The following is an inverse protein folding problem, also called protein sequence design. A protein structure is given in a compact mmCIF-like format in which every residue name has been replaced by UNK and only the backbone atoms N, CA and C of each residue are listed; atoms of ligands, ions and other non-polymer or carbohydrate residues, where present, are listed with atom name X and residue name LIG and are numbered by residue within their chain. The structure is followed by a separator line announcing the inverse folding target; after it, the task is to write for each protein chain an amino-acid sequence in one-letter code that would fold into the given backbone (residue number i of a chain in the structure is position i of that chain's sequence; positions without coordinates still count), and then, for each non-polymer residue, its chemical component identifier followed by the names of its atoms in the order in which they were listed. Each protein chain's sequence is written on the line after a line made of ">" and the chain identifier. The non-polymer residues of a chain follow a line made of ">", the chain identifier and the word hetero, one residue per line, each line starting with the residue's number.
data_IF_976030891866
#
_entry.id   IF_976030891866
#
_cell.length_a   1.000
_cell.length_b   1.000
_cell.length_c   1.000
_cell.angle_alpha   90.00
_cell.angle_beta   90.00
_cell.angle_gamma   90.00
#
_symmetry.space_group_name_H-M   'P 1'
#
loop_
_entity.id
_entity.type
_entity.pdbx_description
1 polymer ?
#
# COMPACT_ATOMS: atom_id res chain seq x y z
N UNK A 1 -44.72 -35.07 -40.49
CA UNK A 1 -43.91 -33.97 -41.41
C UNK A 1 -42.88 -33.79 -41.48
N UNK A 2 -42.04 -35.01 -41.80
CA UNK A 2 -41.26 -35.15 -43.06
C UNK A 2 -39.89 -34.05 -43.03
N UNK A 3 -39.24 -34.51 -43.10
CA UNK A 3 -37.75 -35.76 -43.84
C UNK A 3 -37.27 -34.50 -44.92
N UNK A 4 -35.63 -34.26 -44.70
CA UNK A 4 -34.76 -35.18 -45.53
C UNK A 4 -33.32 -35.01 -44.70
N UNK A 5 -32.48 -35.70 -44.61
CA UNK A 5 -31.58 -36.99 -45.46
C UNK A 5 -30.36 -36.19 -46.34
N UNK A 6 -29.10 -36.70 -46.54
CA UNK A 6 -28.57 -38.20 -46.38
C UNK A 6 -26.97 -37.59 -46.19
N UNK A 7 -26.33 -38.69 -45.88
CA UNK A 7 -25.68 -39.96 -45.69
C UNK A 7 -23.72 -39.54 -45.98
N UNK A 8 -22.80 -39.85 -45.68
CA UNK A 8 -22.46 -41.75 -45.16
C UNK A 8 -21.63 -41.99 -46.21
N UNK A 9 -19.76 -42.17 -46.52
CA UNK A 9 -19.56 -43.54 -46.36
C UNK A 9 -17.91 -43.66 -46.94
N UNK A 10 -17.22 -44.46 -46.09
CA UNK A 10 -15.99 -45.19 -46.25
C UNK A 10 -16.09 -45.81 -47.55
N UNK A 11 -14.76 -46.26 -48.04
CA UNK A 11 -13.85 -47.16 -47.17
C UNK A 11 -12.49 -47.65 -48.16
N UNK A 12 -11.54 -48.10 -46.99
CA UNK A 12 -10.43 -48.78 -47.66
C UNK A 12 -9.93 -49.63 -48.41
N UNK A 13 -9.34 -50.21 -49.23
CA UNK A 13 -8.92 -51.15 -49.65
C UNK A 13 -7.78 -51.66 -50.40
N UNK A 14 -6.52 -51.91 -50.15
CA UNK A 14 -5.27 -52.49 -50.28
C UNK A 14 -4.33 -52.52 -52.21
N UNK A 15 -3.48 -52.44 -52.29
CA UNK A 15 -2.65 -53.21 -53.18
C UNK A 15 -1.32 -52.87 -53.27
N UNK A 16 -0.67 -54.40 -53.37
CA UNK A 16 0.80 -54.75 -53.49
C UNK A 16 1.38 -54.32 -55.02
N UNK A 17 2.87 -54.28 -55.09
CA UNK A 17 3.33 -54.67 -56.71
C UNK A 17 4.69 -54.28 -56.58
N UNK A 18 5.63 -55.39 -56.39
CA UNK A 18 7.18 -55.76 -56.63
C UNK A 18 7.58 -55.13 -58.42
N UNK A 19 8.99 -55.25 -57.93
CA UNK A 19 10.16 -55.23 -59.02
C UNK A 19 10.77 -53.76 -59.32
N UNK A 20 11.98 -53.75 -59.96
CA UNK A 20 13.45 -54.81 -60.30
C UNK A 20 14.47 -53.52 -60.94
N UNK A 21 15.59 -53.42 -60.21
CA UNK A 21 16.81 -53.97 -60.26
C UNK A 21 17.31 -53.04 -61.92
N UNK A 22 18.46 -51.99 -61.62
CA UNK A 22 19.75 -52.62 -62.16
C UNK A 22 19.95 -52.00 -64.00
N UNK A 23 21.27 -51.93 -64.29
CA UNK A 23 22.42 -51.39 -63.54
C UNK A 23 23.21 -50.48 -65.11
N UNK A 24 24.57 -50.14 -64.17
CA UNK A 24 25.77 -49.86 -65.45
C UNK A 24 26.31 -48.93 -64.84
N UNK A 25 27.75 -48.44 -64.18
CA UNK A 25 29.36 -48.80 -64.81
C UNK A 25 30.23 -48.21 -65.33
N UNK A 26 31.07 -48.05 -64.64
CA UNK A 26 32.52 -47.42 -64.64
C UNK A 26 32.79 -46.53 -65.74
N UNK A 27 33.52 -45.25 -65.42
CA UNK A 27 35.22 -45.76 -64.73
C UNK A 27 36.11 -44.52 -64.71
N UNK A 28 36.93 -44.32 -64.06
CA UNK A 28 38.27 -43.87 -64.22
C UNK A 28 38.85 -42.32 -64.34
N UNK A 29 39.79 -41.94 -63.67
CA UNK A 29 40.75 -41.01 -64.00
C UNK A 29 40.99 -39.92 -63.24
N UNK A 30 42.52 -39.97 -63.13
CA UNK A 30 42.89 -38.56 -61.74
C UNK A 30 43.23 -37.44 -62.42
N UNK A 31 43.58 -36.93 -60.98
CA UNK A 31 44.37 -35.75 -60.82
C UNK A 31 43.94 -34.13 -60.22
N UNK A 32 44.83 -34.53 -58.51
CA UNK A 32 45.17 -33.53 -57.78
C UNK A 32 44.92 -31.82 -57.42
N UNK A 33 44.65 -31.99 -56.60
CA UNK A 33 44.88 -30.71 -55.95
C UNK A 33 43.76 -30.00 -55.16
N UNK A 34 43.80 -29.94 -53.35
CA UNK A 34 43.53 -29.19 -52.17
C UNK A 34 42.91 -27.92 -52.63
N UNK A 35 41.62 -27.87 -52.27
CA UNK A 35 41.01 -26.38 -51.25
C UNK A 35 40.43 -27.23 -50.15
N UNK A 36 40.32 -26.58 -48.56
CA UNK A 36 39.50 -27.21 -47.66
C UNK A 36 38.60 -26.11 -47.77
N UNK A 37 37.60 -26.32 -47.64
CA UNK A 37 36.27 -26.06 -47.29
C UNK A 37 35.34 -26.18 -46.36
N UNK A 38 35.65 -25.90 -44.77
CA UNK A 38 34.28 -26.30 -43.71
C UNK A 38 35.31 -25.06 -42.60
N UNK A 39 34.89 -23.76 -42.93
CA UNK A 39 34.45 -23.27 -41.91
C UNK A 39 32.82 -22.38 -41.09
N UNK A 40 32.12 -22.62 -42.53
CA UNK A 40 31.12 -21.57 -42.15
C UNK A 40 29.87 -22.10 -41.45
N UNK A 41 30.06 -23.52 -41.42
CA UNK A 41 28.79 -24.48 -40.08
C UNK A 41 29.03 -24.34 -39.38
N UNK A 42 30.50 -24.35 -38.86
CA UNK A 42 30.97 -24.15 -37.39
C UNK A 42 30.60 -22.40 -36.60
N UNK A 43 30.64 -21.66 -37.62
CA UNK A 43 30.46 -20.33 -37.09
C UNK A 43 28.92 -19.76 -36.84
N UNK A 44 27.83 -20.32 -37.58
CA UNK A 44 26.46 -20.38 -38.02
C UNK A 44 26.13 -20.99 -36.25
N UNK A 45 26.30 -22.05 -36.26
CA UNK A 45 26.26 -22.82 -35.01
C UNK A 45 26.88 -22.17 -33.91
N UNK A 46 27.93 -21.70 -33.63
CA UNK A 46 28.58 -20.77 -32.48
C UNK A 46 27.98 -19.42 -32.56
N UNK A 47 27.08 -18.72 -33.24
CA UNK A 47 26.63 -17.30 -33.06
C UNK A 47 24.94 -17.23 -32.95
N UNK A 48 24.84 -18.98 -33.16
CA UNK A 48 23.34 -19.33 -32.41
C UNK A 48 23.06 -19.62 -31.29
N UNK A 49 24.05 -20.36 -30.33
CA UNK A 49 24.42 -20.50 -29.02
C UNK A 49 24.81 -19.44 -28.28
N UNK A 50 25.25 -18.10 -28.74
CA UNK A 50 25.83 -16.97 -27.99
C UNK A 50 24.11 -16.44 -27.95
N UNK A 51 22.90 -16.31 -28.35
CA UNK A 51 22.25 -15.53 -28.93
C UNK A 51 20.50 -16.29 -27.72
N UNK A 52 20.78 -17.00 -26.53
CA UNK A 52 19.40 -17.59 -25.94
C UNK A 52 19.92 -18.21 -24.79
N UNK A 53 20.76 -16.92 -24.27
CA UNK A 53 20.76 -17.46 -22.74
C UNK A 53 19.72 -16.18 -22.17
N UNK A 54 18.56 -16.86 -21.95
CA UNK A 54 17.29 -16.28 -21.08
C UNK A 54 18.25 -15.23 -20.30
N UNK A 55 18.00 -13.97 -19.84
CA UNK A 55 18.83 -13.39 -18.80
C UNK A 55 18.61 -14.64 -17.42
N UNK A 56 19.47 -14.94 -17.30
CA UNK A 56 19.09 -15.44 -15.61
C UNK A 56 18.70 -14.61 -14.41
N UNK A 57 17.90 -15.13 -14.33
CA UNK A 57 16.16 -14.87 -13.71
C UNK A 57 16.99 -14.97 -12.13
N UNK A 58 17.93 -14.52 -11.23
CA UNK A 58 17.99 -14.75 -10.26
C UNK A 58 16.95 -14.64 -9.16
N UNK A 59 16.59 -15.11 -8.85
CA UNK A 59 15.23 -15.12 -7.28
C UNK A 59 15.76 -14.96 -6.38
N UNK A 60 16.03 -13.84 -6.35
CA UNK A 60 16.09 -13.75 -4.50
C UNK A 60 15.13 -13.87 -3.57
N UNK A 61 15.57 -15.37 -2.64
CA UNK A 61 13.89 -15.93 -2.34
C UNK A 61 14.21 -14.95 -0.52
N UNK A 62 13.35 -13.53 -0.71
CA UNK A 62 13.20 -12.73 0.69
C UNK A 62 12.18 -13.33 1.38
N UNK A 63 12.74 -13.56 2.75
CA UNK A 63 11.94 -13.99 4.02
C UNK A 63 11.00 -13.13 4.58
N UNK A 64 9.53 -12.89 4.42
CA UNK A 64 9.05 -11.25 5.19
C UNK A 64 8.71 -12.12 6.60
N UNK A 65 9.43 -11.87 7.78
CA UNK A 65 8.97 -11.85 8.99
C UNK A 65 7.65 -11.15 9.33
N UNK A 66 6.74 -11.20 9.81
CA UNK A 66 5.39 -10.40 10.33
C UNK A 66 6.27 -10.06 11.73
N UNK A 67 7.00 -10.04 12.43
CA UNK A 67 7.24 -9.34 13.96
C UNK A 67 8.19 -8.06 13.16
N UNK A 68 8.98 -8.24 12.63
CA UNK A 68 9.51 -7.44 11.68
C UNK A 68 9.00 -6.32 10.95
N UNK A 69 8.05 -6.64 10.51
CA UNK A 69 7.11 -5.58 10.29
C UNK A 69 6.08 -4.65 11.02
N UNK A 70 6.17 -5.35 11.98
CA UNK A 70 5.57 -4.55 13.37
C UNK A 70 5.82 -3.76 13.73
N UNK A 71 7.53 -3.84 13.92
CA UNK A 71 8.62 -3.06 14.46
C UNK A 71 9.06 -2.19 13.44
N UNK A 72 8.64 -2.30 12.14
CA UNK A 72 8.60 -0.91 11.27
C UNK A 72 7.20 -0.55 11.68
N UNK A 73 6.35 -0.89 11.30
CA UNK A 73 4.92 0.05 11.31
C UNK A 73 4.73 0.91 12.36
N UNK A 74 5.63 0.85 13.57
CA UNK A 74 5.87 1.69 15.09
C UNK A 74 6.02 3.00 14.52
N UNK A 75 7.32 3.06 14.32
CA UNK A 75 8.12 4.46 14.21
C UNK A 75 7.28 4.83 13.07
N UNK A 76 7.17 4.53 12.00
CA UNK A 76 6.22 5.17 10.91
C UNK A 76 4.76 5.92 11.05
N UNK A 77 4.31 4.52 11.72
CA UNK A 77 2.79 5.05 12.50
C UNK A 77 2.97 7.07 13.00
N UNK A 78 3.54 6.70 14.31
CA UNK A 78 4.29 7.24 15.29
C UNK A 78 4.43 9.28 14.45
N UNK A 79 5.89 8.82 13.17
CA UNK A 79 5.97 9.72 12.33
C UNK A 79 4.92 10.42 11.40
N UNK A 80 4.00 9.22 10.92
CA UNK A 80 2.83 9.79 10.23
C UNK A 80 2.02 10.62 10.72
N UNK A 81 1.62 10.34 12.13
CA UNK A 81 0.83 11.09 13.23
C UNK A 81 1.60 12.70 13.48
N UNK A 82 3.00 12.64 13.52
CA UNK A 82 3.20 14.11 13.63
C UNK A 82 3.05 15.23 12.76
N UNK A 83 3.39 14.58 11.26
CA UNK A 83 2.99 14.83 9.90
C UNK A 83 1.81 15.57 9.96
N UNK A 84 1.00 14.45 9.89
CA UNK A 84 -0.19 15.20 9.75
C UNK A 84 -0.66 16.26 10.91
N UNK A 85 -0.50 16.18 11.94
CA UNK A 85 -0.41 16.73 12.99
C UNK A 85 0.04 18.46 12.96
N UNK A 86 0.90 18.32 11.99
CA UNK A 86 2.16 19.32 12.46
C UNK A 86 1.44 19.95 11.05
N UNK A 87 1.26 19.32 9.62
CA UNK A 87 0.01 20.07 8.58
C UNK A 87 -1.13 20.95 9.22
N UNK A 88 -1.58 20.22 9.97
CA UNK A 88 -3.30 20.70 10.14
C UNK A 88 -2.36 22.02 11.08
N UNK A 89 -1.49 21.77 12.01
CA UNK A 89 -0.97 23.38 13.09
C UNK A 89 -0.77 24.12 12.04
N UNK A 90 0.19 23.87 10.75
CA UNK A 90 0.60 25.04 9.96
C UNK A 90 -0.56 25.56 9.31
N UNK A 91 -1.85 25.02 8.82
CA UNK A 91 -2.55 26.10 7.96
C UNK A 91 -3.04 26.33 8.88
N UNK A 92 -3.45 26.56 10.36
CA UNK A 92 -4.43 27.28 10.83
C UNK A 92 -4.21 28.64 11.33
N UNK A 93 -3.54 29.75 9.81
CA UNK A 93 -3.75 30.94 9.82
C UNK A 93 -5.05 31.24 9.32
N UNK A 94 -5.45 32.68 9.87
CA UNK A 94 -6.14 33.58 8.85
C UNK A 94 -6.11 33.68 7.37
N UNK A 95 -7.61 33.57 6.74
CA UNK A 95 -7.25 33.25 5.13
C UNK A 95 -6.97 32.06 4.32
N UNK A 96 -6.81 31.27 5.05
CA UNK A 96 -6.43 30.11 4.35
C UNK A 96 -6.68 29.43 3.35
N UNK A 97 -6.22 29.32 2.01
CA UNK A 97 -7.18 29.10 0.78
C UNK A 97 -7.99 27.76 0.80
N UNK A 98 -7.39 26.91 1.88
CA UNK A 98 -7.84 25.55 1.29
C UNK A 98 -7.81 24.75 2.85
N UNK A 99 -8.65 24.15 3.33
CA UNK A 99 -8.87 23.25 4.88
C UNK A 99 -7.75 22.75 4.79
N UNK A 100 -6.95 22.61 6.06
CA UNK A 100 -5.22 21.88 6.35
C UNK A 100 -5.65 20.04 5.94
N UNK A 101 -7.04 20.07 6.06
CA UNK A 101 -6.97 17.97 5.68
C UNK A 101 -5.93 17.29 4.37
N UNK A 102 -6.49 18.70 3.19
CA UNK A 102 -6.00 18.87 2.22
C UNK A 102 -4.75 18.33 2.08
N UNK A 103 -3.40 19.17 2.21
CA UNK A 103 -2.67 18.36 2.55
C UNK A 103 -1.92 17.58 3.18
N UNK A 104 -2.28 16.99 4.38
CA UNK A 104 -1.97 15.56 4.82
C UNK A 104 -2.69 14.48 3.51
N UNK A 105 -3.71 14.32 2.95
CA UNK A 105 -4.17 13.50 1.87
C UNK A 105 -2.98 13.88 1.11
N UNK A 106 -2.93 15.03 0.50
CA UNK A 106 -1.87 15.12 -0.57
C UNK A 106 -0.58 14.39 -0.29
N UNK A 107 0.53 14.94 0.54
CA UNK A 107 1.24 14.08 1.17
C UNK A 107 1.51 12.75 1.16
N UNK A 108 0.22 12.59 1.92
CA UNK A 108 0.64 11.11 2.19
C UNK A 108 0.13 9.82 0.98
N UNK A 109 -0.83 10.58 0.01
CA UNK A 109 -0.90 9.97 -1.10
C UNK A 109 0.67 10.02 -1.90
N UNK A 110 1.44 11.31 -2.18
CA UNK A 110 2.18 11.55 -2.72
C UNK A 110 3.60 10.26 -2.59
N UNK A 111 3.83 9.85 -1.03
CA UNK A 111 4.36 9.25 -0.70
C UNK A 111 4.15 8.13 -0.57
N UNK A 112 2.91 7.59 -0.92
CA UNK A 112 2.36 6.44 -1.29
C UNK A 112 2.80 5.99 -2.63
N UNK A 113 2.81 6.78 -3.48
CA UNK A 113 3.40 6.43 -4.86
C UNK A 113 4.92 6.01 -5.16
N UNK A 114 5.22 7.31 -4.77
CA UNK A 114 6.76 7.11 -4.93
C UNK A 114 6.78 5.28 -4.38
N UNK A 115 6.37 5.08 -3.09
CA UNK A 115 6.23 3.74 -2.49
C UNK A 115 5.87 2.54 -3.63
N UNK A 116 4.61 3.02 -3.90
CA UNK A 116 4.30 1.72 -4.81
C UNK A 116 5.09 1.48 -6.32
N UNK A 117 5.47 2.71 -6.74
CA UNK A 117 6.73 2.79 -7.83
C UNK A 117 8.23 2.10 -7.58
N UNK A 118 8.46 2.57 -6.88
CA UNK A 118 9.97 1.79 -6.27
C UNK A 118 10.10 0.29 -5.23
N UNK A 119 8.86 -0.08 -5.57
CA UNK A 119 8.57 -1.15 -4.57
C UNK A 119 9.96 -2.51 -4.47
N UNK A 120 10.08 -2.81 -5.56
CA UNK A 120 11.47 -3.86 -5.43
C UNK A 120 12.66 -3.14 -4.78
N UNK A 121 13.47 -1.97 -4.64
CA UNK A 121 14.25 -1.53 -4.56
C UNK A 121 13.95 -0.97 -2.82
N UNK A 122 13.02 -0.63 -2.02
CA UNK A 122 12.26 -0.81 -0.71
C UNK A 122 11.33 -1.50 -0.23
N UNK A 123 11.45 -3.06 -0.48
CA UNK A 123 10.55 -3.87 -0.13
C UNK A 123 10.83 -4.18 1.13
N UNK A 124 11.80 -4.22 1.78
CA UNK A 124 11.72 -4.47 3.22
C UNK A 124 10.75 -3.47 3.87
N UNK A 125 10.93 -1.84 3.53
CA UNK A 125 10.29 -1.20 4.49
C UNK A 125 9.11 -0.73 3.94
N UNK A 126 8.75 -0.77 2.71
CA UNK A 126 7.22 -0.93 1.67
C UNK A 126 6.24 -0.81 2.62
N UNK A 127 6.17 -2.16 3.91
CA UNK A 127 4.73 -2.05 4.52
C UNK A 127 4.66 -1.37 5.32
N UNK A 128 6.31 -0.92 6.49
CA UNK A 128 5.97 0.35 6.91
C UNK A 128 5.99 1.99 6.33
N UNK A 129 6.27 1.75 4.97
CA UNK A 129 5.81 3.21 4.36
C UNK A 129 4.62 3.31 3.98
N UNK A 130 3.83 2.60 3.05
CA UNK A 130 2.49 2.52 3.14
C UNK A 130 1.84 2.27 4.56
N UNK A 131 1.48 1.41 4.86
CA UNK A 131 0.81 1.03 6.21
C UNK A 131 1.30 1.76 7.15
N UNK A 132 2.39 2.28 7.82
CA UNK A 132 2.75 2.94 8.70
C UNK A 132 2.85 4.50 8.49
N UNK A 133 3.35 4.94 8.01
CA UNK A 133 3.66 6.25 7.45
C UNK A 133 2.14 7.25 6.87
N UNK A 134 2.01 6.29 5.28
CA UNK A 134 0.95 6.84 4.49
C UNK A 134 -0.36 6.94 5.12
N UNK A 135 -0.56 6.06 5.74
CA UNK A 135 -1.84 5.05 5.92
C UNK A 135 -2.17 6.05 7.49
N UNK A 136 -1.17 6.61 8.60
CA UNK A 136 -1.07 7.46 9.50
C UNK A 136 -1.15 8.90 9.26
N UNK A 137 -0.51 9.22 7.98
CA UNK A 137 -0.45 10.64 7.41
C UNK A 137 -1.91 11.14 7.08
N UNK A 138 -2.88 9.96 6.02
CA UNK A 138 -3.75 10.02 5.94
C UNK A 138 -4.84 10.24 6.19
N UNK A 139 -6.07 10.50 6.06
CA UNK A 139 -7.50 9.98 7.07
C UNK A 139 -8.63 9.71 6.26
N UNK A 140 -9.56 8.80 6.58
CA UNK A 140 -10.85 8.80 5.63
C UNK A 140 -11.58 8.87 6.83
N UNK A 141 -11.78 8.78 8.04
CA UNK A 141 -12.70 9.36 9.19
C UNK A 141 -12.63 10.69 9.40
N UNK A 142 -11.68 11.35 9.54
CA UNK A 142 -11.57 13.16 9.83
C UNK A 142 -12.27 13.75 8.46
N UNK A 143 -12.30 13.38 7.20
CA UNK A 143 -12.67 13.82 6.02
C UNK A 143 -13.94 13.41 6.06
N UNK A 144 -14.88 12.35 6.44
CA UNK A 144 -16.18 12.22 6.93
C UNK A 144 -16.80 13.13 7.51
N UNK A 145 -15.99 13.05 8.62
CA UNK A 145 -16.15 14.12 10.16
C UNK A 145 -16.69 15.53 8.99
N UNK A 146 -15.66 15.75 8.31
CA UNK A 146 -15.41 16.86 8.40
C UNK A 146 -16.81 17.26 6.54
N UNK A 147 -17.19 16.35 5.91
CA UNK A 147 -18.58 16.33 4.88
C UNK A 147 -19.01 16.20 5.56
N UNK A 148 -19.67 15.74 6.85
CA UNK A 148 -20.74 15.75 7.84
C UNK A 148 -21.43 16.85 8.50
N UNK A 149 -19.42 17.81 8.74
CA UNK A 149 -20.31 19.52 8.96
C UNK A 149 -20.32 20.24 8.06
N UNK A 150 -20.26 19.93 7.13
CA UNK A 150 -20.15 21.02 6.09
C UNK A 150 -21.59 20.54 5.75
N UNK A 151 -22.08 19.16 5.76
CA UNK A 151 -23.80 19.17 5.55
C UNK A 151 -24.86 19.55 6.52
N UNK A 152 -24.40 19.63 7.94
CA UNK A 152 -24.78 20.37 9.44
C UNK A 152 -24.88 21.83 9.35
N UNK A 153 -24.02 22.38 8.56
CA UNK A 153 -23.69 23.65 8.82
C UNK A 153 -23.77 23.85 10.32
N UNK A 154 -22.61 22.97 10.80
CA UNK A 154 -21.53 22.95 12.38
C UNK A 154 -21.38 23.76 12.66
N UNK A 155 -20.77 24.88 11.91
CA UNK A 155 -20.47 26.00 11.98
C UNK A 155 -21.22 27.70 12.22
N UNK A 156 -22.52 27.35 11.80
CA UNK A 156 -23.36 28.04 12.01
C UNK A 156 -23.19 29.28 11.11
N UNK A 157 -22.90 29.34 9.85
CA UNK A 157 -21.91 29.91 8.78
C UNK A 157 -23.46 30.54 8.29
N UNK A 158 -23.76 31.93 7.67
CA UNK A 158 -24.47 32.60 7.33
C UNK A 158 -25.17 32.14 5.89
N UNK A 159 -25.26 30.66 5.58
CA UNK A 159 -25.26 30.03 4.62
C UNK A 159 -27.15 29.40 4.48
N UNK A 160 -27.20 29.43 3.25
CA UNK A 160 -28.53 28.87 3.02
C UNK A 160 -28.47 27.25 3.10
N UNK A 161 -29.39 26.19 3.27
CA UNK A 161 -29.45 25.28 2.76
C UNK A 161 -28.71 24.56 1.75
N UNK A 162 -29.07 25.31 0.29
CA UNK A 162 -28.15 24.74 -0.75
C UNK A 162 -26.72 25.24 -0.75
N UNK A 163 -26.09 25.76 0.21
CA UNK A 163 -24.67 26.55 0.11
C UNK A 163 -24.09 25.27 0.94
N UNK A 164 -24.77 24.66 1.83
CA UNK A 164 -24.64 23.29 2.71
C UNK A 164 -23.86 22.25 2.45
N UNK A 165 -25.14 21.90 1.13
CA UNK A 165 -24.68 20.72 0.70
C UNK A 165 -23.26 21.17 -0.41
N UNK A 166 -23.55 22.42 -1.05
CA UNK A 166 -22.31 22.43 -2.18
C UNK A 166 -20.95 22.26 -1.45
N UNK A 167 -20.69 22.89 0.20
CA UNK A 167 -19.45 23.24 0.75
C UNK A 167 -19.39 21.61 1.46
N UNK A 168 -20.17 20.29 1.58
CA UNK A 168 -20.09 19.29 1.70
C UNK A 168 -19.46 18.52 -0.04
N UNK A 169 -20.26 18.55 -0.80
CA UNK A 169 -19.81 18.20 -2.06
C UNK A 169 -18.32 18.88 -2.23
N UNK A 170 -17.74 20.06 -1.89
CA UNK A 170 -16.81 20.74 -2.19
C UNK A 170 -15.29 19.82 -1.89
N UNK A 171 -15.96 19.61 -0.19
CA UNK A 171 -14.61 18.87 0.75
C UNK A 171 -15.01 17.70 0.09
N UNK A 172 -15.75 17.20 -0.52
CA UNK A 172 -15.57 15.61 -1.05
C UNK A 172 -14.90 15.80 -2.45
N UNK A 173 -15.04 16.36 -3.31
CA UNK A 173 -14.61 16.17 -4.77
C UNK A 173 -13.30 16.97 -4.52
N UNK A 174 -12.70 17.96 -4.02
CA UNK A 174 -11.10 18.58 -3.75
C UNK A 174 -10.44 17.31 -3.01
N UNK A 175 -10.84 16.80 -1.83
CA UNK A 175 -9.92 15.90 -1.29
C UNK A 175 -10.02 14.97 -2.16
N UNK A 176 -10.74 14.01 -2.80
CA UNK A 176 -10.33 13.39 -4.00
C UNK A 176 -9.65 13.35 -4.67
N UNK A 177 -10.12 14.54 -5.44
CA UNK A 177 -9.26 15.43 -6.50
C UNK A 177 -7.56 15.01 -6.30
N UNK A 178 -7.66 16.06 -5.01
CA UNK A 178 -6.04 16.14 -4.34
C UNK A 178 -5.18 14.88 -4.09
N UNK A 179 -6.02 14.24 -3.48
CA UNK A 179 -5.23 12.59 -3.22
C UNK A 179 -5.15 11.83 -4.31
N UNK A 180 -5.48 11.77 -5.52
CA UNK A 180 -5.65 11.34 -6.87
C UNK A 180 -3.91 11.91 -7.31
N UNK A 181 -4.39 13.27 -7.23
CA UNK A 181 -3.13 14.14 -8.11
C UNK A 181 -1.99 14.22 -7.03
N UNK A 182 -2.20 13.66 -5.90
CA UNK A 182 -0.87 13.25 -5.26
C UNK A 182 -0.30 11.93 -5.39
N UNK A 183 -1.29 10.97 -5.38
CA UNK A 183 -0.71 9.64 -5.64
C UNK A 183 -0.05 9.22 -7.12
N UNK A 184 -0.70 10.31 -8.31
CA UNK A 184 -0.09 10.24 -9.50
C UNK A 184 1.15 10.85 -9.76
N UNK A 185 1.73 11.81 -8.78
CA UNK A 185 2.57 13.11 -8.93
C UNK A 185 4.19 12.02 -8.53
N UNK A 186 3.11 11.27 -6.99
CA UNK A 186 4.22 10.63 -6.19
C UNK A 186 4.46 9.34 -7.32
N UNK A 187 3.62 9.12 -8.48
CA UNK A 187 4.18 7.94 -9.27
C UNK A 187 5.53 8.62 -10.22
N UNK A 188 5.46 9.30 -10.91
CA UNK A 188 6.31 10.17 -11.67
C UNK A 188 7.28 10.52 -10.94
N UNK A 189 7.08 10.86 -9.86
CA UNK A 189 8.84 11.58 -9.00
C UNK A 189 9.59 9.90 -7.97
N UNK A 190 8.33 8.77 -8.55
CA UNK A 190 9.10 7.74 -8.15
C UNK A 190 9.96 7.03 -9.24
N UNK A 191 9.24 7.29 -10.56
CA UNK A 191 10.24 6.99 -11.78
C UNK A 191 11.64 7.99 -11.90
N UNK A 192 11.91 8.91 -11.93
CA UNK A 192 12.50 10.17 -11.65
C UNK A 192 13.49 9.54 -10.79
N UNK A 193 12.93 9.36 -9.04
CA UNK A 193 14.44 8.83 -8.18
C UNK A 193 14.60 7.48 -9.05
N UNK A 194 14.36 6.11 -9.45
CA UNK A 194 14.50 5.41 -10.24
C UNK A 194 15.33 5.56 -11.01
N UNK A 195 15.29 6.83 -12.34
CA UNK A 195 16.23 7.42 -13.22
C UNK A 195 17.33 8.06 -12.54
N UNK A 196 17.01 8.71 -11.71
CA UNK A 196 18.35 8.90 -11.12
C UNK A 196 19.27 8.16 -10.48
N UNK A 197 18.57 7.40 -9.64
CA UNK A 197 19.80 5.71 -8.52
C UNK A 197 20.17 5.45 -9.90
N UNK A 198 19.61 5.15 -11.23
CA UNK A 198 20.55 4.28 -12.40
C UNK A 198 21.33 5.45 -13.11
N UNK A 199 21.06 6.28 -12.98
CA UNK A 199 22.25 7.40 -13.71
C UNK A 199 23.43 7.79 -12.93
N UNK A 200 23.34 7.83 -11.87
CA UNK A 200 24.15 7.94 -10.74
C UNK A 200 25.24 6.62 -10.37
N UNK A 201 24.66 5.38 -9.83
CA UNK A 201 25.01 3.94 -9.87
C UNK A 201 24.60 3.22 -11.29
N UNK A 202 25.84 3.29 -12.37
CA UNK A 202 25.35 2.40 -13.69
C UNK A 202 25.55 0.86 -13.40
N UNK A 203 25.61 0.24 -11.91
CA UNK A 203 25.81 -0.84 -11.86
C UNK A 203 24.32 -1.54 -12.63
N UNK A 204 25.02 -3.11 -13.14
CA UNK A 204 24.18 -3.62 -13.73
C UNK A 204 23.10 -4.48 -13.11
N UNK A 205 21.70 -3.95 -12.44
CA UNK A 205 20.81 -4.20 -12.00
C UNK A 205 20.10 -5.29 -12.95
N UNK A 206 20.83 -6.45 -13.07
CA UNK A 206 19.86 -7.84 -13.06
C UNK A 206 18.33 -7.32 -12.20
N UNK A 207 17.30 -7.37 -13.65
CA UNK A 207 16.00 -7.95 -12.90
C UNK A 207 15.50 -8.69 -11.88
N UNK A 208 16.13 -8.88 -10.55
CA UNK A 208 15.98 -9.77 -9.61
C UNK A 208 14.37 -9.86 -9.56
N UNK A 209 13.87 -10.59 -9.93
CA UNK A 209 12.45 -11.01 -9.56
C UNK A 209 12.40 -11.61 -7.78
N UNK A 210 11.94 -10.74 -7.01
CA UNK A 210 12.20 -11.00 -5.55
C UNK A 210 10.90 -11.75 -5.07
N UNK A 211 11.15 -13.02 -4.81
CA UNK A 211 9.88 -13.66 -4.61
C UNK A 211 10.04 -14.18 -3.05
N UNK A 212 8.85 -13.29 -2.43
CA UNK A 212 8.67 -13.01 -1.32
C UNK A 212 8.11 -14.44 -0.82
N UNK A 213 8.61 -15.21 0.00
CA UNK A 213 7.81 -16.22 0.92
C UNK A 213 7.45 -15.72 2.34
N UNK A 214 6.04 -15.17 2.77
CA UNK A 214 5.76 -14.71 3.86
C UNK A 214 5.51 -15.49 4.78
N UNK A 215 6.33 -15.82 5.71
CA UNK A 215 6.43 -16.16 7.33
C UNK A 215 5.46 -15.84 8.14
N UNK A 216 5.15 -16.92 8.65
CA UNK A 216 4.16 -16.70 9.97
C UNK A 216 4.56 -15.27 11.01
N UNK A 217 3.91 -15.36 12.11
CA UNK A 217 4.88 -15.04 13.72
C UNK A 217 5.63 -15.76 14.35
N UNK A 218 7.09 -16.21 13.61
CA UNK A 218 8.00 -16.66 14.05
C UNK A 218 9.35 -16.47 14.29
N UNK A 219 9.21 -16.89 15.82
CA UNK A 219 10.98 -16.46 16.47
C UNK A 219 11.84 -17.40 16.08
N UNK A 220 11.85 -18.16 15.70
CA UNK A 220 12.90 -19.27 15.30
C UNK A 220 13.87 -18.79 14.16
N UNK A 221 13.61 -17.67 13.11
CA UNK A 221 14.46 -17.16 11.91
C UNK A 221 14.47 -15.76 11.99
N UNK A 222 14.94 -14.89 13.45
CA UNK A 222 15.24 -13.35 13.08
C UNK A 222 16.34 -13.55 12.68
N UNK A 223 16.66 -12.77 12.04
CA UNK A 223 18.00 -11.89 11.29
C UNK A 223 18.19 -11.38 12.30
N UNK A 224 19.66 -10.78 12.84
CA UNK A 224 20.31 -9.63 12.94
C UNK A 224 19.53 -7.93 12.99
N UNK A 225 19.28 -7.79 11.14
CA UNK A 225 18.53 -6.37 11.69
C UNK A 225 16.90 -6.68 11.81
N UNK A 226 16.63 -7.48 11.63
CA UNK A 226 14.90 -7.79 11.91
C UNK A 226 14.79 -7.74 13.79
N UNK A 227 16.00 -8.32 14.76
CA UNK A 227 16.28 -7.92 15.98
C UNK A 227 16.31 -6.08 15.99
N UNK A 228 17.05 -5.40 15.12
CA UNK A 228 17.52 -4.04 15.64
C UNK A 228 16.42 -2.89 14.88
N UNK A 229 15.26 -3.76 13.74
CA UNK A 229 13.70 -2.94 13.83
C UNK A 229 13.24 -3.35 15.10
N UNK A 230 12.72 -4.10 15.27
CA UNK A 230 12.07 -4.66 16.22
C UNK A 230 12.43 -3.77 17.72
N UNK A 231 13.51 -4.07 17.99
CA UNK A 231 14.26 -3.48 19.37
C UNK A 231 13.95 -1.69 19.16
N UNK A 232 13.98 -1.15 17.90
CA UNK A 232 13.76 0.44 17.86
C UNK A 232 12.45 0.71 17.39
N UNK A 233 11.42 -0.19 17.25
CA UNK A 233 10.04 -0.06 17.25
C UNK A 233 9.78 -0.05 18.67
N UNK A 234 9.73 -1.04 19.62
CA UNK A 234 9.61 -1.12 20.97
C UNK A 234 10.10 0.13 21.86
N UNK A 235 11.45 0.28 21.26
CA UNK A 235 11.98 2.08 22.12
C UNK A 235 11.93 2.82 21.53
N UNK A 236 10.95 2.64 20.16
CA UNK A 236 10.19 4.24 19.87
C UNK A 236 8.82 4.01 20.71
N UNK A 237 8.24 3.37 20.41
CA UNK A 237 7.09 2.95 21.18
C UNK A 237 6.64 3.63 23.12
N UNK A 238 7.79 2.82 23.60
CA UNK A 238 8.24 3.23 25.55
C UNK A 238 8.70 4.74 25.37
N UNK A 239 9.04 5.63 24.32
CA UNK A 239 9.54 6.82 24.17
C UNK A 239 8.40 7.70 24.27
N UNK A 240 7.26 7.48 22.82
CA UNK A 240 6.15 8.50 23.14
C UNK A 240 5.22 7.74 24.66
N UNK A 241 5.40 6.84 24.89
CA UNK A 241 4.33 6.19 26.32
C UNK A 241 5.25 7.08 27.32
N UNK A 242 6.43 7.40 27.76
CA UNK A 242 7.27 7.98 28.23
C UNK A 242 6.75 9.33 27.71
N UNK A 243 7.31 9.93 27.03
CA UNK A 243 6.84 11.32 26.81
C UNK A 243 5.00 11.42 26.97
N UNK A 244 4.25 11.11 27.00
CA UNK A 244 2.71 10.95 27.79
C UNK A 244 2.45 11.29 29.05
N UNK A 245 3.22 10.56 29.90
CA UNK A 245 3.66 10.73 30.78
C UNK A 245 4.36 11.67 31.60
N UNK A 246 5.55 12.15 31.01
CA UNK A 246 6.14 13.63 31.39
C UNK A 246 5.77 14.59 30.86
N UNK A 247 5.51 14.97 29.41
CA UNK A 247 4.79 16.05 29.17
C UNK A 247 3.88 16.89 29.64
N UNK A 248 3.69 18.07 30.34
CA UNK A 248 2.58 18.72 30.64
C UNK A 248 1.99 19.45 29.72
N UNK A 249 2.72 20.23 28.40
CA UNK A 249 2.07 21.45 27.63
C UNK A 249 1.41 20.66 26.08
N UNK A 250 1.80 19.72 26.05
CA UNK A 250 1.31 18.87 24.80
C UNK A 250 0.85 17.24 25.14
N UNK A 251 -0.12 17.41 26.08
CA UNK A 251 0.13 15.65 26.35
C UNK A 251 -1.02 15.23 24.93
N UNK A 252 -2.01 15.72 24.43
CA UNK A 252 -2.84 15.14 23.74
C UNK A 252 -1.66 15.02 22.00
N UNK A 253 -0.32 15.33 21.85
CA UNK A 253 0.18 15.48 20.85
C UNK A 253 0.96 13.65 21.14
N UNK A 254 1.40 13.82 22.94
CA UNK A 254 1.96 12.18 23.04
C UNK A 254 0.86 11.41 22.72
N UNK A 255 -0.04 11.53 23.35
CA UNK A 255 -0.64 10.62 23.48
C UNK A 255 -1.37 10.11 21.79
N UNK A 256 -1.38 10.97 21.20
CA UNK A 256 -2.20 10.46 20.00
C UNK A 256 -1.06 9.85 19.12
N UNK A 257 0.22 10.22 19.64
CA UNK A 257 1.56 9.06 18.90
C UNK A 257 1.48 7.62 19.95
N UNK A 258 0.97 7.55 20.97
CA UNK A 258 0.73 6.34 21.69
C UNK A 258 -0.03 5.44 20.87
N UNK A 259 -1.29 6.09 20.39
CA UNK A 259 -2.41 5.44 19.81
C UNK A 259 -2.04 5.33 18.30
N UNK A 260 -1.21 5.53 18.34
CA UNK A 260 -0.61 5.53 16.61
C UNK A 260 -0.54 4.18 15.98
N UNK A 261 0.40 3.63 16.47
CA UNK A 261 0.65 2.22 16.46
C UNK A 261 -0.58 1.13 16.84
N UNK A 262 -1.20 1.66 17.38
CA UNK A 262 -2.31 0.62 17.79
C UNK A 262 -3.34 0.51 16.35
N UNK A 263 -3.68 2.33 15.90
CA UNK A 263 -4.82 1.89 14.69
C UNK A 263 -3.78 1.67 13.73
N UNK A 264 -2.63 1.63 13.11
CA UNK A 264 -1.60 1.22 12.42
C UNK A 264 -1.64 -0.34 12.26
N UNK A 265 -1.45 -1.03 13.10
CA UNK A 265 -1.50 -2.67 13.25
C UNK A 265 -2.65 -2.80 13.44
N UNK A 266 -3.86 -2.70 13.60
CA UNK A 266 -5.24 -3.13 13.28
C UNK A 266 -5.34 -2.76 12.21
N UNK A 267 -5.25 -1.53 11.46
CA UNK A 267 -5.26 -1.47 9.99
C UNK A 267 -4.87 -2.66 8.93
N UNK A 268 -3.23 -2.80 9.43
CA UNK A 268 -2.67 -3.64 8.90
C UNK A 268 -3.00 -5.44 8.78
N UNK A 269 -3.63 -5.45 10.49
CA UNK A 269 -3.74 -6.64 10.55
C UNK A 269 -5.25 -7.02 9.98
N UNK A 270 -5.95 -5.99 9.48
CA UNK A 270 -7.43 -6.26 8.92
C UNK A 270 -7.28 -6.24 7.49
N UNK A 271 -5.99 -5.93 7.24
CA UNK A 271 -5.57 -6.02 5.09
C UNK A 271 -5.45 -7.56 5.16
N UNK A 272 -5.39 -8.54 5.72
CA UNK A 272 -5.19 -9.68 5.59
C UNK A 272 -5.98 -10.46 5.00
N UNK A 273 -7.54 -9.58 5.39
CA UNK A 273 -8.75 -10.10 4.90
C UNK A 273 -9.13 -9.62 3.38
N UNK A 274 -8.21 -8.44 2.56
CA UNK A 274 -7.90 -8.32 1.48
C UNK A 274 -7.85 -9.59 0.37
N UNK A 275 -8.84 -10.45 0.46
CA UNK A 275 -8.37 -12.00 -0.08
C UNK A 275 -8.23 -11.62 -1.96
N UNK A 276 -7.24 -12.30 -1.99
CA UNK A 276 -5.97 -12.34 -3.03
C UNK A 276 -7.34 -12.72 -4.61
N UNK A 277 -8.13 -13.19 -4.08
CA UNK A 277 -9.03 -13.64 -5.28
C UNK A 277 -10.05 -12.70 -6.15
N UNK A 278 -9.95 -11.35 -5.20
CA UNK A 278 -11.67 -10.78 -5.81
C UNK A 278 -10.52 -8.75 -5.84
N UNK A 279 -9.80 -8.76 -7.15
CA UNK A 279 -9.07 -8.01 -7.50
C UNK A 279 -10.24 -6.49 -7.67
N UNK A 280 -11.05 -6.84 -7.31
CA UNK A 280 -12.32 -5.68 -7.33
C UNK A 280 -12.56 -4.56 -6.03
N UNK A 281 -12.14 -5.23 -4.78
CA UNK A 281 -12.87 -4.08 -3.50
C UNK A 281 -11.81 -5.09 -2.69
N UNK A 282 -10.74 -3.73 -1.63
CA UNK A 282 -10.10 -4.26 -0.62
C UNK A 282 -11.13 -4.24 0.70
N UNK A 283 -11.92 -5.52 1.16
CA UNK A 283 -12.62 -5.52 1.67
C UNK A 283 -12.23 -4.92 3.57
N UNK A 284 -10.86 -5.91 3.82
CA UNK A 284 -10.52 -5.59 5.33
C UNK A 284 -10.03 -3.79 5.66
N UNK A 285 -9.50 -3.48 4.58
CA UNK A 285 -9.14 -1.73 4.78
C UNK A 285 -10.95 -0.94 4.40
N UNK A 286 -11.46 -1.38 3.48
CA UNK A 286 -12.82 -0.89 3.84
C UNK A 286 -13.33 -1.13 5.31
N UNK A 287 -13.59 -2.17 6.11
CA UNK A 287 -14.03 -2.18 6.88
C UNK A 287 -13.35 -1.55 8.34
N UNK A 288 -11.78 -1.51 8.30
CA UNK A 288 -11.30 -0.58 9.00
C UNK A 288 -11.74 0.87 8.73
N UNK A 289 -12.17 1.46 7.35
CA UNK A 289 -12.33 3.02 7.24
C UNK A 289 -13.84 2.83 8.01
N UNK A 290 -14.54 2.21 7.90
CA UNK A 290 -16.09 2.27 8.12
C UNK A 290 -16.00 2.34 9.58
N UNK A 291 -15.26 1.23 10.30
CA UNK A 291 -15.57 1.23 12.01
C UNK A 291 -14.91 2.25 12.21
N UNK A 292 -13.96 2.55 11.81
CA UNK A 292 -13.37 4.29 12.23
C UNK A 292 -13.92 5.20 12.24
N UNK A 293 -14.31 5.61 11.36
CA UNK A 293 -15.67 6.23 11.11
C UNK A 293 -16.97 6.19 12.45
N UNK A 294 -17.37 5.01 12.22
CA UNK A 294 -18.38 4.66 13.31
C UNK A 294 -18.47 5.41 14.55
N UNK A 295 -17.04 4.56 15.13
CA UNK A 295 -16.62 5.11 16.21
C UNK A 295 -16.17 6.79 16.25
N UNK A 296 -15.73 7.17 15.43
CA UNK A 296 -15.87 8.59 15.41
C UNK A 296 -17.00 9.63 15.46
N UNK A 297 -18.12 8.82 14.86
CA UNK A 297 -19.39 9.33 14.85
C UNK A 297 -19.89 9.46 16.22
N UNK A 298 -19.88 7.91 16.60
CA UNK A 298 -20.36 8.12 17.99
C UNK A 298 -19.59 8.84 18.82
N UNK A 299 -18.49 8.79 18.92
CA UNK A 299 -18.29 10.21 19.77
C UNK A 299 -18.18 11.44 19.82
N UNK A 300 -18.71 11.91 18.35
CA UNK A 300 -19.06 13.20 18.07
C UNK A 300 -19.97 13.22 18.33
N UNK A 301 -21.18 12.62 18.63
CA UNK A 301 -22.27 12.53 18.75
C UNK A 301 -22.60 12.50 20.43
N UNK A 302 -22.16 12.13 21.13
CA UNK A 302 -21.98 11.89 22.43
C UNK A 302 -21.61 12.85 23.11
N UNK A 303 -20.70 13.67 22.57
CA UNK A 303 -20.46 15.05 23.10
C UNK A 303 -21.20 16.25 22.42
N UNK A 304 -22.42 16.25 21.83
CA UNK A 304 -23.18 17.66 20.83
C UNK A 304 -24.53 16.98 21.81
N UNK A 305 -25.03 16.49 22.25
CA UNK A 305 -26.14 16.13 22.95
C UNK A 305 -27.11 17.01 24.12
N UNK A 306 -27.87 17.92 23.92
CA UNK A 306 -28.51 18.51 24.59
C UNK A 306 -29.11 17.74 26.42
N UNK A 307 -28.80 16.53 26.22
CA UNK A 307 -29.42 15.95 27.43
C UNK A 307 -27.72 14.90 28.33
N UNK A 308 -27.27 15.62 28.97
CA UNK A 308 -26.39 14.31 29.57
C UNK A 308 -27.17 13.79 30.81
N UNK A 309 -27.32 12.52 30.72
CA UNK A 309 -28.07 11.73 32.35
C UNK A 309 -26.75 11.49 32.70
N UNK A 310 -26.25 11.22 33.82
CA UNK A 310 -25.25 11.06 35.07
C UNK A 310 -24.73 9.61 34.35
N UNK A 311 -25.08 8.64 33.78
CA UNK A 311 -25.02 7.32 33.58
C UNK A 311 -24.41 7.44 32.28
N UNK A 312 -24.64 8.38 30.70
CA UNK A 312 -23.77 8.35 29.58
C UNK A 312 -22.13 9.03 30.17
N UNK A 313 -22.39 9.76 31.02
CA UNK A 313 -20.92 10.61 31.79
C UNK A 313 -20.38 9.74 32.30
N UNK A 314 -21.05 8.75 33.26
CA UNK A 314 -20.08 7.40 33.27
C UNK A 314 -19.26 6.29 32.77
N UNK A 315 -20.15 5.84 31.44
CA UNK A 315 -19.60 5.13 30.26
C UNK A 315 -18.52 5.64 29.53
N UNK A 316 -18.34 6.92 29.04
CA UNK A 316 -17.53 7.94 28.23
C UNK A 316 -16.66 8.37 29.04
N UNK A 317 -16.82 8.69 30.11
CA UNK A 317 -16.00 8.70 31.29
C UNK A 317 -15.08 7.28 32.07
N UNK A 318 -15.69 6.41 32.18
CA UNK A 318 -15.26 5.06 32.27
C UNK A 318 -14.38 4.54 30.78
N UNK A 319 -14.44 4.90 29.54
CA UNK A 319 -13.64 4.86 28.21
C UNK A 319 -12.49 5.90 28.36
N UNK A 320 -12.80 6.42 29.25
CA UNK A 320 -11.57 7.75 29.27
C UNK A 320 -11.24 7.64 30.36
N UNK A 321 -11.67 6.82 31.71
CA UNK A 321 -10.53 6.86 33.43
C UNK A 321 -10.19 5.16 33.14
N UNK A 322 -10.34 4.71 31.82
CA UNK A 322 -9.65 3.32 31.28
C UNK A 322 -8.60 2.98 31.14
N UNK A 323 -7.82 4.78 30.67
CA UNK A 323 -6.69 4.55 30.80
C UNK A 323 -5.77 5.26 31.89
N UNK A 324 -6.45 5.50 33.20
CA UNK A 324 -5.73 5.69 34.37
C UNK A 324 -5.27 7.08 34.28
N UNK A 325 -6.11 7.93 35.48
CA UNK A 325 -5.61 9.44 35.85
C UNK A 325 -6.24 10.75 35.34
N UNK A 326 -6.80 11.31 36.73
CA UNK A 326 -7.37 12.36 36.67
C UNK A 326 -6.94 13.59 35.81
N UNK A 327 -7.90 14.62 35.49
CA UNK A 327 -8.26 15.92 34.57
C UNK A 327 -7.35 15.62 33.16
N UNK A 328 -8.53 14.97 32.41
CA UNK A 328 -8.55 15.04 30.93
C UNK A 328 -9.36 15.85 30.75
N UNK A 329 -9.30 17.31 30.38
CA UNK A 329 -10.42 17.58 29.37
C UNK A 329 -10.34 17.10 28.06
N UNK A 330 -11.81 17.50 28.05
CA UNK A 330 -12.88 16.50 26.74
C UNK A 330 -12.02 16.72 25.46
N UNK A 331 -11.44 17.95 25.42
CA UNK A 331 -10.71 18.33 24.26
C UNK A 331 -9.29 17.04 23.94
N UNK A 332 -8.39 16.66 24.70
CA UNK A 332 -7.14 16.53 24.88
C UNK A 332 -7.40 14.41 24.47
N UNK A 333 -9.21 14.42 24.92
CA UNK A 333 -9.57 12.55 24.50
C UNK A 333 -9.77 12.83 22.59
N UNK A 334 -10.48 14.14 22.46
CA UNK A 334 -10.41 14.33 21.24
C UNK A 334 -9.52 14.26 20.18
N UNK A 335 -8.70 14.64 20.76
CA UNK A 335 -7.56 14.52 20.03
C UNK A 335 -6.68 13.77 19.52
N UNK A 336 -6.26 12.41 20.75
CA UNK A 336 -5.81 11.34 20.98
C UNK A 336 -6.54 10.47 20.04
N UNK A 337 -8.31 10.55 20.11
CA UNK A 337 -9.21 9.70 19.40
C UNK A 337 -9.60 9.89 17.82
N UNK A 338 -9.40 11.19 17.40
CA UNK A 338 -8.70 11.51 16.27
C UNK A 338 -7.62 11.01 15.80
N UNK A 339 -6.64 10.74 16.56
CA UNK A 339 -5.61 10.10 16.05
C UNK A 339 -5.49 8.45 15.80
N UNK A 340 -5.98 7.76 16.79
CA UNK A 340 -6.36 6.41 16.60
C UNK A 340 -7.28 6.44 15.44
N UNK A 341 -8.12 7.00 15.41
CA UNK A 341 -9.11 6.62 14.29
C UNK A 341 -8.48 7.03 12.85
N UNK A 342 -8.00 8.20 13.44
CA UNK A 342 -7.16 8.52 11.99
C UNK A 342 -6.00 7.67 11.29
N UNK A 343 -5.39 7.10 12.10
CA UNK A 343 -4.40 6.01 11.88
C UNK A 343 -5.15 4.41 11.55
N UNK A 344 -6.47 3.87 11.81
CA UNK A 344 -7.48 3.33 11.26
C UNK A 344 -7.58 3.27 10.12
N UNK A 345 -7.94 4.55 9.31
CA UNK A 345 -8.81 4.96 8.70
C UNK A 345 -7.57 6.10 7.24
N UNK A 346 -7.61 5.03 6.02
CA UNK A 346 -7.01 6.06 5.04
C UNK A 346 -7.93 6.02 3.46
N UNK A 347 -7.74 7.10 2.90
CA UNK A 347 -7.93 7.09 1.79
C UNK A 347 -7.08 6.32 0.82
N UNK A 348 -6.00 5.47 0.73
CA UNK A 348 -5.22 5.13 0.08
C UNK A 348 -6.15 3.85 -0.62
N UNK A 349 -7.03 2.84 0.04
CA UNK A 349 -7.94 1.87 -0.01
C UNK A 349 -8.54 2.51 -1.47
N UNK A 350 -9.03 3.93 -1.98
CA UNK A 350 -9.15 3.95 -3.19
C UNK A 350 -8.78 4.36 -4.38
N UNK A 351 -6.97 4.45 -3.69
CA UNK A 351 -6.05 4.70 -4.57
C UNK A 351 -5.24 3.22 -5.01
N UNK A 352 -5.32 2.11 -4.80
CA UNK A 352 -4.62 0.91 -5.15
C UNK A 352 -6.05 -0.20 -5.61
#
# INVERSE_FOLDING_TARGET
>A
MTQNHFTNNDPRITGEGNRSLSPHHVNRGDQFNQVSMEPDILRQDAQTEISNERPTVISLEIHENKLAIVGAIIPFSVLGVLIRIGLQRLETYPGAPVFGLVYAQWVGCFIMGIAVENKNAIHKWQIGLSSGLCGSITTFSSWQLDIFKGFSNYYFNPHTRGYNILDAISQLLVTMAISFNGFVFGQHAGHLVEWLVKKISPTKVCKEEIKIIPRGFALDYLSAPDYSVIGFGILCWLGVIFAAIFTQKQKELALACVFAPVGALLRWYLSFYNIYRAQRFPLGTFIANIFGTAVLAALALSQSGPVMTSISCTVVQALADGFCGKEYNTFQIQNAKISLLGCLTTISTFMV
#
